data_IF_989149700910
#
_entry.id   IF_989149700910
#
_cell.length_a   1.000
_cell.length_b   1.000
_cell.length_c   1.000
_cell.angle_alpha   90.00
_cell.angle_beta   90.00
_cell.angle_gamma   90.00
#
_symmetry.space_group_name_H-M   'P 1'
#
loop_
_entity.id
_entity.type
_entity.pdbx_description
1 polymer ?
#
# COMPACT_ATOMS: atom_id res chain seq x y z
N UNK A 1 -2.12 4.87 12.84
CA UNK A 1 -2.25 4.20 11.51
C UNK A 1 -2.19 5.00 10.32
N UNK A 2 -1.98 6.47 10.51
CA UNK A 2 -0.80 7.16 9.35
C UNK A 2 0.64 6.47 8.71
N UNK A 3 1.17 6.56 9.97
CA UNK A 3 2.49 5.61 9.44
C UNK A 3 2.49 4.53 8.87
N UNK A 4 1.15 3.08 9.37
CA UNK A 4 1.45 1.90 8.79
C UNK A 4 1.17 2.40 7.05
N UNK A 5 0.09 3.17 6.65
CA UNK A 5 -0.57 3.37 5.34
C UNK A 5 0.51 4.06 5.06
N UNK A 6 0.99 4.52 5.30
CA UNK A 6 2.36 5.12 4.65
C UNK A 6 3.31 3.92 3.71
N UNK A 7 3.70 2.95 5.05
CA UNK A 7 4.23 2.04 4.72
C UNK A 7 3.87 1.20 4.52
N UNK A 8 2.33 0.69 3.85
CA UNK A 8 1.84 0.06 2.82
C UNK A 8 1.50 0.68 1.57
N UNK A 9 1.54 1.91 1.36
CA UNK A 9 1.80 2.59 0.01
C UNK A 9 3.18 2.06 -0.78
N UNK A 10 4.37 2.10 0.41
CA UNK A 10 5.94 1.62 -0.43
C UNK A 10 5.58 0.58 -1.02
N UNK A 11 4.81 -0.57 -0.26
CA UNK A 11 5.11 -1.83 -0.09
C UNK A 11 4.02 -2.39 -0.96
N UNK A 12 2.77 -1.79 -1.33
CA UNK A 12 1.57 -1.62 -1.99
C UNK A 12 1.52 -3.52 -3.46
N UNK A 13 2.71 -3.55 -3.22
CA UNK A 13 2.72 -5.17 -4.04
C UNK A 13 2.91 -5.90 -3.30
N UNK A 14 2.63 -6.10 -1.82
CA UNK A 14 2.97 -7.27 -0.94
C UNK A 14 1.34 -7.47 -0.44
N UNK A 15 1.01 -8.58 -0.19
CA UNK A 15 -0.58 -8.55 0.12
C UNK A 15 -0.84 -7.98 2.06
N UNK A 16 -1.68 -7.73 2.31
CA UNK A 16 -2.48 -7.08 3.24
C UNK A 16 -1.77 -7.49 4.74
N UNK A 17 -1.56 -8.82 4.88
CA UNK A 17 -0.87 -9.66 5.69
C UNK A 17 0.61 -9.42 5.75
N UNK A 18 1.34 -9.56 4.75
CA UNK A 18 2.76 -9.02 4.80
C UNK A 18 3.04 -7.70 4.42
N UNK A 19 2.15 -6.84 4.64
CA UNK A 19 2.12 -5.77 5.15
C UNK A 19 1.97 -4.96 6.40
N UNK A 20 1.39 -5.92 6.99
CA UNK A 20 1.22 -5.73 8.29
C UNK A 20 2.42 -6.24 9.01
N UNK A 21 2.90 -7.22 8.85
CA UNK A 21 4.30 -7.93 9.29
C UNK A 21 5.31 -7.22 8.95
N UNK A 22 5.49 -6.94 7.64
CA UNK A 22 6.63 -5.63 7.31
C UNK A 22 6.71 -3.81 8.12
N UNK A 23 5.27 -4.14 8.64
CA UNK A 23 5.09 -2.95 9.47
C UNK A 23 5.81 -3.01 10.67
N UNK A 24 5.47 -3.84 11.03
CA UNK A 24 5.61 -4.24 13.02
C UNK A 24 6.90 -4.92 12.82
N UNK A 25 7.83 -5.04 11.96
CA UNK A 25 9.20 -5.41 12.23
C UNK A 25 9.83 -4.32 11.41
N UNK A 26 9.84 -3.41 10.78
CA UNK A 26 10.48 -3.10 9.71
C UNK A 26 9.74 -1.62 9.03
N UNK A 27 9.14 -0.54 9.97
CA UNK A 27 7.91 0.62 9.19
C UNK A 27 8.57 1.36 8.42
N UNK A 28 10.39 1.69 8.59
CA UNK A 28 10.18 2.76 7.39
C UNK A 28 10.88 1.59 6.02
N UNK A 29 10.76 0.10 5.89
CA UNK A 29 11.13 -0.02 4.62
C UNK A 29 10.22 0.67 3.42
N UNK A 30 11.46 0.57 2.56
CA UNK A 30 11.16 1.36 0.89
C UNK A 30 10.91 0.22 0.28
N UNK A 31 11.38 -0.46 -0.17
CA UNK A 31 10.77 -1.92 -1.20
C UNK A 31 11.60 -3.10 -0.69
N UNK A 32 10.89 -3.87 -0.77
CA UNK A 32 11.09 -5.25 0.01
C UNK A 32 11.23 -6.23 -1.00
N UNK A 33 11.74 -7.36 -0.96
CA UNK A 33 11.68 -8.58 -1.58
C UNK A 33 12.95 -10.04 -1.33
N UNK A 34 12.51 -10.93 -1.47
CA UNK A 34 13.36 -12.24 -1.81
C UNK A 34 14.50 -12.35 -1.82
N UNK A 35 15.57 -12.71 -0.93
CA UNK A 35 17.13 -13.05 -1.60
C UNK A 35 17.05 -13.39 -2.77
N UNK A 36 16.28 -14.25 -3.58
CA UNK A 36 16.84 -14.42 -4.81
C UNK A 36 16.06 -13.61 -5.53
N UNK A 37 15.44 -13.11 -5.25
CA UNK A 37 14.80 -11.71 -5.96
C UNK A 37 15.63 -10.29 -6.01
N UNK A 38 16.61 -9.81 -5.29
CA UNK A 38 17.87 -9.20 -4.99
C UNK A 38 18.90 -9.85 -5.54
N UNK A 39 19.36 -11.14 -6.03
CA UNK A 39 20.51 -11.39 -6.90
C UNK A 39 20.77 -12.07 -8.07
N UNK A 40 19.17 -12.51 -8.51
CA UNK A 40 18.84 -12.74 -9.77
C UNK A 40 18.39 -11.79 -10.53
N UNK A 41 17.01 -11.28 -10.32
CA UNK A 41 16.85 -9.93 -10.53
C UNK A 41 17.46 -8.76 -10.76
N UNK A 42 17.96 -8.30 -9.58
CA UNK A 42 18.48 -6.69 -9.16
C UNK A 42 20.23 -6.56 -9.30
N UNK A 43 20.32 -7.94 -9.14
CA UNK A 43 22.34 -8.10 -8.98
C UNK A 43 22.71 -7.33 -7.87
N UNK A 44 21.73 -7.29 -6.80
CA UNK A 44 22.52 -7.19 -5.37
C UNK A 44 22.36 -7.87 -4.56
N UNK A 45 23.14 -8.01 -3.69
CA UNK A 45 23.61 -8.91 -2.41
C UNK A 45 23.18 -8.08 -1.44
N UNK A 46 22.28 -9.11 -0.05
CA UNK A 46 22.14 -8.63 0.74
C UNK A 46 23.37 -8.98 2.15
N UNK A 47 23.56 -7.61 2.56
CA UNK A 47 24.89 -7.37 3.38
C UNK A 47 24.62 -8.38 4.47
N UNK A 48 25.94 -8.97 5.18
CA UNK A 48 26.23 -9.86 6.20
C UNK A 48 25.37 -10.19 7.41
N UNK A 49 25.12 -9.21 7.92
CA UNK A 49 24.31 -9.15 9.54
C UNK A 49 22.59 -8.40 9.01
N UNK A 50 22.33 -8.15 8.03
CA UNK A 50 21.03 -7.95 7.26
C UNK A 50 19.82 -8.37 8.02
N UNK A 51 19.20 -8.28 9.35
CA UNK A 51 17.83 -9.28 9.47
C UNK A 51 16.89 -9.20 8.76
N UNK A 52 16.20 -10.75 8.35
CA UNK A 52 15.44 -10.62 7.19
C UNK A 52 13.53 -10.60 7.81
N UNK A 53 13.00 -9.74 7.20
CA UNK A 53 11.65 -9.89 7.72
C UNK A 53 10.62 -11.23 7.40
N UNK A 54 10.29 -11.61 8.30
CA UNK A 54 9.86 -12.67 8.41
C UNK A 54 8.06 -12.73 7.75
N UNK A 55 7.47 -12.95 6.73
CA UNK A 55 6.07 -12.98 6.78
C UNK A 55 6.01 -14.52 6.05
N UNK A 56 4.76 -14.58 6.24
CA UNK A 56 4.23 -16.23 6.48
C UNK A 56 4.13 -16.21 4.74
N UNK A 57 4.54 -18.05 4.11
CA UNK A 57 4.80 -18.12 2.97
C UNK A 57 3.11 -18.69 2.13
N UNK A 58 2.19 -17.90 1.50
CA UNK A 58 0.99 -18.74 1.14
C UNK A 58 1.14 -19.93 0.03
N UNK A 59 2.20 -20.29 -0.07
CA UNK A 59 2.61 -21.26 -1.30
C UNK A 59 3.77 -22.86 0.19
N UNK A 60 4.36 -22.29 1.22
CA UNK A 60 4.40 -23.24 2.16
C UNK A 60 3.06 -24.45 2.87
N UNK A 61 4.09 -25.44 3.84
CA UNK A 61 2.91 -26.14 4.26
C UNK A 61 2.31 -24.68 5.33
N UNK A 62 1.55 -25.14 6.62
CA UNK A 62 1.17 -24.50 7.21
C UNK A 62 2.38 -24.19 8.11
N UNK A 63 1.98 -22.69 8.55
CA UNK A 63 3.10 -21.61 9.26
C UNK A 63 4.39 -21.89 8.58
N UNK A 64 4.72 -21.84 7.35
CA UNK A 64 6.13 -21.79 6.23
C UNK A 64 6.11 -20.47 6.63
N UNK A 65 7.57 -20.15 7.21
CA UNK A 65 8.03 -18.41 7.17
C UNK A 65 9.03 -18.02 5.85
N UNK A 66 8.73 -17.17 4.87
CA UNK A 66 9.39 -16.64 4.28
C UNK A 66 10.24 -15.24 4.66
N UNK A 67 11.52 -14.72 3.87
CA UNK A 67 12.07 -13.76 4.84
C UNK A 67 12.17 -12.96 3.44
N UNK A 68 11.78 -11.31 3.59
CA UNK A 68 12.20 -10.31 2.98
C UNK A 68 13.33 -9.25 3.19
N UNK A 69 14.20 -8.66 2.34
CA UNK A 69 15.00 -8.06 2.72
C UNK A 69 14.84 -6.40 2.19
N UNK A 70 15.26 -5.53 2.74
CA UNK A 70 14.49 -4.08 2.13
C UNK A 70 16.21 -4.06 1.68
N UNK A 71 15.70 -3.36 0.45
CA UNK A 71 16.48 -2.22 -0.68
C UNK A 71 17.87 -1.80 0.39
N UNK A 72 17.36 -1.03 1.37
CA UNK A 72 18.47 -0.46 2.40
C UNK A 72 19.54 -1.69 2.83
N UNK A 73 19.10 -3.02 2.80
CA UNK A 73 19.63 -3.98 3.02
C UNK A 73 20.74 -4.51 2.08
N UNK A 74 20.69 -4.01 0.92
CA UNK A 74 21.17 -4.52 0.15
C UNK A 74 22.36 -3.60 -0.70
N UNK A 75 23.79 -3.93 -1.28
CA UNK A 75 24.85 -3.46 -2.01
C UNK A 75 24.64 -3.66 -3.48
N UNK A 76 25.50 -3.12 -4.15
CA UNK A 76 25.86 -3.74 -5.76
C UNK A 76 26.89 -5.03 -5.22
N UNK A 77 26.41 -5.43 -6.50
CA UNK A 77 26.86 -6.87 -6.97
C UNK A 77 28.43 -6.27 -8.07
N UNK A 78 29.27 -6.99 -7.58
CA UNK A 78 31.15 -7.06 -8.64
C UNK A 78 31.14 -6.39 -9.63
N UNK A 79 29.85 -6.72 -10.58
CA UNK A 79 29.77 -6.48 -12.09
C UNK A 79 28.66 -5.59 -11.85
N UNK A 80 28.40 -4.53 -11.14
CA UNK A 80 26.84 -3.59 -10.60
C UNK A 80 25.65 -4.31 -10.59
N UNK A 81 24.75 -3.41 -10.52
CA UNK A 81 23.39 -3.78 -10.17
C UNK A 81 22.12 -2.87 -11.00
N UNK A 82 21.25 -3.60 -10.97
CA UNK A 82 20.04 -2.61 -12.00
C UNK A 82 19.45 -2.30 -11.02
N UNK A 83 18.82 -1.08 -11.84
CA UNK A 83 18.22 -0.08 -10.62
C UNK A 83 16.95 -0.80 -10.61
N UNK A 84 16.65 -0.89 -8.80
CA UNK A 84 15.24 -0.71 -7.92
C UNK A 84 14.05 0.09 -8.47
N UNK A 85 13.02 -0.65 -9.49
CA UNK A 85 12.22 0.34 -9.70
C UNK A 85 11.02 0.78 -8.45
N UNK A 86 11.43 1.76 -7.62
CA UNK A 86 10.95 2.18 -6.94
C UNK A 86 10.07 3.65 -7.46
N UNK A 87 9.10 3.38 -7.18
CA UNK A 87 8.08 4.43 -8.14
C UNK A 87 8.12 5.76 -7.51
N UNK A 88 8.20 6.93 -8.22
CA UNK A 88 8.11 8.16 -7.99
C UNK A 88 7.58 9.12 -8.88
N UNK A 89 6.73 10.27 -8.46
CA UNK A 89 5.40 10.61 -9.13
C UNK A 89 6.53 12.01 -9.94
N UNK A 90 6.34 12.31 -11.05
CA UNK A 90 7.33 13.52 -12.26
C UNK A 90 6.13 14.18 -12.42
N UNK A 91 6.41 15.10 -12.11
CA UNK A 91 5.64 16.31 -12.62
C UNK A 91 5.52 16.46 -14.04
N UNK A 92 6.55 15.92 -15.35
CA UNK A 92 6.29 16.04 -16.66
C UNK A 92 4.57 15.18 -16.78
N UNK A 93 4.34 14.67 -15.95
CA UNK A 93 3.50 13.23 -16.16
C UNK A 93 2.20 13.50 -15.35
N UNK A 94 2.20 14.38 -14.07
CA UNK A 94 0.56 14.84 -14.03
C UNK A 94 -0.17 15.23 -15.02
N UNK A 95 -0.42 15.70 -15.91
CA UNK A 95 -1.86 15.67 -16.61
C UNK A 95 -2.73 14.54 -16.99
N UNK A 96 -1.17 13.68 -17.62
CA UNK A 96 -1.66 12.51 -18.10
C UNK A 96 -1.91 11.60 -16.85
N UNK A 97 -2.35 11.79 -15.93
CA UNK A 97 -1.91 11.16 -14.82
C UNK A 97 -3.29 11.12 -14.32
N UNK A 98 -3.70 12.57 -14.05
CA UNK A 98 -5.10 13.60 -13.60
C UNK A 98 -5.99 12.77 -15.44
N UNK A 99 -5.69 13.01 -16.52
CA UNK A 99 -6.85 12.25 -17.36
C UNK A 99 -6.85 10.76 -17.11
N UNK A 100 -5.84 10.23 -16.98
CA UNK A 100 -6.29 8.71 -16.75
C UNK A 100 -6.94 8.44 -15.76
N UNK A 101 -6.72 9.42 -14.04
CA UNK A 101 -7.44 8.83 -13.19
C UNK A 101 -9.22 9.32 -12.95
N UNK A 102 -9.44 10.10 -14.16
CA UNK A 102 -10.44 10.50 -14.76
C UNK A 102 -11.56 9.66 -15.71
N UNK A 103 -10.78 9.04 -16.50
CA UNK A 103 -11.09 7.94 -17.60
C UNK A 103 -11.77 6.81 -16.84
N UNK A 104 -10.68 6.59 -15.95
CA UNK A 104 -11.29 4.97 -14.99
C UNK A 104 -11.73 5.13 -13.60
N UNK A 105 -11.90 6.47 -13.27
CA UNK A 105 -12.81 6.61 -11.37
C UNK A 105 -14.18 7.81 -11.93
N UNK A 106 -14.23 8.11 -13.05
CA UNK A 106 -15.31 8.81 -13.40
C UNK A 106 -14.38 10.39 -13.39
N UNK A 107 -15.34 11.21 -13.86
CA UNK A 107 -14.97 12.92 -14.31
C UNK A 107 -14.16 13.54 -12.95
N UNK A 108 -12.99 14.26 -12.92
CA UNK A 108 -12.71 14.54 -12.13
C UNK A 108 -12.57 16.57 -12.82
N UNK A 109 -13.19 17.18 -12.57
CA UNK A 109 -13.16 18.61 -13.00
C UNK A 109 -11.93 19.63 -12.59
N UNK A 110 -11.27 18.62 -11.58
CA UNK A 110 -9.97 18.98 -10.82
C UNK A 110 -8.94 19.23 -11.75
N UNK A 111 -8.35 20.29 -11.53
CA UNK A 111 -7.47 20.76 -12.24
C UNK A 111 -5.98 20.40 -12.10
N UNK A 112 -5.59 20.10 -10.73
CA UNK A 112 -4.99 20.04 -9.91
C UNK A 112 -4.83 18.60 -9.40
N UNK A 113 -3.07 18.00 -9.17
CA UNK A 113 -2.82 16.38 -8.97
C UNK A 113 -3.34 16.23 -7.83
N UNK A 114 -3.54 17.17 -6.72
CA UNK A 114 -4.36 16.46 -5.25
C UNK A 114 -5.61 16.54 -5.49
N UNK A 115 -6.55 17.81 -5.94
CA UNK A 115 -8.04 17.56 -6.19
C UNK A 115 -8.27 16.15 -6.74
N UNK A 116 -7.71 16.05 -7.93
CA UNK A 116 -8.39 14.37 -8.63
C UNK A 116 -8.22 13.26 -7.62
N UNK A 117 -6.63 13.36 -7.10
CA UNK A 117 -6.77 12.11 -6.33
C UNK A 117 -7.20 11.98 -5.13
N UNK A 118 -7.86 13.18 -4.67
CA UNK A 118 -9.03 13.11 -3.59
C UNK A 118 -10.28 12.63 -4.36
N UNK A 119 -11.10 13.56 -5.24
CA UNK A 119 -11.90 12.79 -6.07
C UNK A 119 -12.03 11.03 -5.98
N UNK A 120 -10.49 11.04 -6.99
CA UNK A 120 -10.78 9.65 -7.20
C UNK A 120 -10.88 8.78 -6.22
N UNK A 121 -10.67 9.14 -5.25
CA UNK A 121 -10.70 8.24 -3.69
C UNK A 121 -11.93 8.04 -3.70
N UNK A 122 -12.54 9.06 -3.22
CA UNK A 122 -14.20 9.37 -3.10
C UNK A 122 -14.75 8.28 -4.12
N UNK A 123 -14.82 8.69 -5.39
CA UNK A 123 -15.27 7.47 -6.36
C UNK A 123 -14.93 6.46 -6.37
N UNK A 124 -14.08 5.90 -6.15
CA UNK A 124 -13.52 4.52 -6.18
C UNK A 124 -13.88 4.22 -4.69
N UNK A 125 -14.07 4.31 -3.69
CA UNK A 125 -14.89 4.13 -2.14
C UNK A 125 -16.04 4.53 -2.20
N UNK A 126 -16.95 5.33 -3.35
CA UNK A 126 -18.57 5.11 -3.32
C UNK A 126 -18.88 3.76 -4.95
N UNK A 127 -18.21 3.20 -5.52
CA UNK A 127 -18.20 2.36 -6.42
C UNK A 127 -18.15 0.91 -5.37
N UNK A 128 -17.56 0.89 -4.42
CA UNK A 128 -16.95 -0.17 -3.66
C UNK A 128 -18.41 -0.47 -2.35
N UNK A 129 -18.45 0.40 -1.56
CA UNK A 129 -18.91 1.08 -0.50
C UNK A 129 -20.19 -0.10 0.09
N UNK A 130 -20.92 -0.88 -0.88
CA UNK A 130 -21.79 -1.23 -0.58
C UNK A 130 -21.35 -2.80 0.01
N UNK A 131 -20.33 -3.02 -0.63
CA UNK A 131 -20.04 -4.26 -0.60
C UNK A 131 -18.72 -4.64 0.64
N UNK A 132 -17.90 -3.91 1.10
CA UNK A 132 -17.46 -3.84 2.19
C UNK A 132 -17.87 -3.10 3.40
N UNK A 133 -19.52 -2.52 3.14
CA UNK A 133 -19.65 -2.64 4.33
C UNK A 133 -20.86 -3.68 4.74
N UNK A 134 -20.97 -4.16 3.67
CA UNK A 134 -22.13 -5.80 4.28
C UNK A 134 -21.41 -6.46 4.99
N UNK A 135 -19.66 -6.49 4.52
CA UNK A 135 -18.71 -7.49 4.81
C UNK A 135 -18.28 -7.12 6.88
N UNK A 136 -17.98 -5.38 6.76
CA UNK A 136 -18.33 -5.25 8.16
C UNK A 136 -19.07 -5.30 8.93
N UNK A 137 -20.50 -5.29 8.31
CA UNK A 137 -21.63 -5.83 9.05
C UNK A 137 -21.41 -7.20 9.48
N UNK A 138 -21.01 -8.25 9.00
CA UNK A 138 -20.55 -9.48 9.51
C UNK A 138 -19.46 -9.58 10.44
N UNK A 139 -19.01 -8.68 11.07
CA UNK A 139 -17.88 -8.53 12.07
C UNK A 139 -18.70 -7.75 13.25
N UNK A 140 -19.45 -6.92 12.92
CA UNK A 140 -20.00 -5.88 14.05
C UNK A 140 -20.28 -7.23 15.55
N UNK A 141 -20.87 -8.26 15.15
CA UNK A 141 -21.49 -9.14 16.09
C UNK A 141 -20.06 -8.93 17.52
N UNK A 142 -20.82 -9.12 18.45
CA UNK A 142 -20.13 -9.01 20.18
C UNK A 142 -19.08 -8.28 19.50
N UNK A 143 -19.13 -6.63 19.22
CA UNK A 143 -17.96 -6.08 19.09
C UNK A 143 -19.30 -4.71 19.29
N UNK A 144 -17.80 -3.63 19.69
CA UNK A 144 -18.39 -2.38 20.66
C UNK A 144 -19.58 -1.22 19.22
N UNK A 145 -18.82 -2.41 18.05
CA UNK A 145 -20.25 -1.30 17.17
C UNK A 145 -21.11 -2.43 16.81
N UNK A 146 -21.38 -3.23 17.30
CA UNK A 146 -22.86 -3.76 17.70
C UNK A 146 -24.30 -2.98 18.02
N UNK A 147 -24.02 -1.65 19.32
CA UNK A 147 -24.35 -1.21 19.97
C UNK A 147 -24.70 0.49 18.94
N UNK A 148 -23.87 0.59 18.18
CA UNK A 148 -23.73 1.74 17.41
C UNK A 148 -24.65 1.59 16.26
N UNK A 149 -25.30 3.05 15.79
CA UNK A 149 -26.64 2.74 14.75
C UNK A 149 -26.45 3.14 13.43
N UNK A 150 -26.53 2.02 12.51
CA UNK A 150 -25.78 1.58 11.40
C UNK A 150 -25.82 2.59 10.35
N UNK A 151 -26.13 3.61 10.36
CA UNK A 151 -25.86 5.01 9.47
C UNK A 151 -24.80 5.47 10.37
N UNK A 152 -25.10 6.02 11.28
CA UNK A 152 -23.33 6.61 12.03
C UNK A 152 -22.28 5.88 11.47
N UNK A 153 -22.49 4.34 11.75
CA UNK A 153 -21.16 3.44 11.63
C UNK A 153 -20.76 3.59 9.68
N UNK A 154 -21.84 3.06 9.05
CA UNK A 154 -21.54 3.76 7.64
C UNK A 154 -20.95 4.89 7.21
N UNK A 155 -21.37 5.85 7.87
CA UNK A 155 -21.01 7.26 7.78
C UNK A 155 -19.42 7.24 8.12
N UNK A 156 -18.92 6.76 9.42
CA UNK A 156 -17.82 7.19 9.86
C UNK A 156 -16.70 6.32 8.93
N UNK A 157 -17.44 5.07 8.57
CA UNK A 157 -16.58 3.87 7.84
C UNK A 157 -16.15 4.82 6.27
N UNK A 158 -17.17 4.81 5.64
CA UNK A 158 -16.99 5.88 4.43
C UNK A 158 -15.95 7.05 4.66
N UNK A 159 -16.12 7.56 5.36
CA UNK A 159 -14.93 8.80 5.65
C UNK A 159 -13.94 8.20 6.37
N UNK A 160 -13.68 7.11 6.52
CA UNK A 160 -12.47 6.73 7.07
C UNK A 160 -11.72 6.03 6.31
N UNK A 161 -11.99 5.41 5.45
CA UNK A 161 -12.06 4.44 3.96
C UNK A 161 -11.47 5.34 2.96
N UNK A 162 -12.35 6.25 2.64
CA UNK A 162 -11.96 7.65 1.91
C UNK A 162 -10.64 8.38 2.16
N UNK A 163 -10.84 8.51 3.12
CA UNK A 163 -9.62 9.87 3.95
C UNK A 163 -7.93 8.60 3.75
N UNK A 164 -8.59 7.53 4.08
CA UNK A 164 -7.45 6.24 3.78
C UNK A 164 -6.63 6.26 2.58
N UNK A 165 -8.15 6.08 1.81
CA UNK A 165 -7.21 5.93 0.59
C UNK A 165 -6.57 7.36 -0.25
N UNK A 166 -7.61 8.13 0.06
CA UNK A 166 -6.84 9.87 -0.24
C UNK A 166 -5.31 9.83 0.09
N UNK A 167 -5.33 9.59 1.08
CA UNK A 167 -3.46 9.46 1.93
C UNK A 167 -2.59 8.45 1.48
N UNK A 168 -3.13 7.51 1.09
CA UNK A 168 -2.56 6.46 0.50
C UNK A 168 -1.81 6.85 -0.63
N UNK A 169 -2.60 7.77 -1.58
CA UNK A 169 -2.92 7.91 -3.18
C UNK A 169 -1.70 9.44 -3.17
N UNK A 170 -2.27 10.15 -2.13
CA UNK A 170 -0.83 11.86 -1.85
C UNK A 170 0.14 11.19 -1.68
N UNK A 171 0.53 10.26 -0.62
CA UNK A 171 1.80 10.06 -0.12
C UNK A 171 2.46 9.26 -0.75
N UNK A 172 1.92 8.35 -2.34
CA UNK A 172 2.65 7.83 -3.08
C UNK A 172 3.10 8.60 -4.07
N UNK A 173 2.55 9.82 -4.11
CA UNK A 173 2.65 10.86 -5.21
C UNK A 173 3.50 11.75 -4.57
N UNK A 174 4.13 11.58 -3.27
CA UNK A 174 4.73 12.78 -2.98
C UNK A 174 4.12 14.24 -2.34
N UNK A 175 3.05 13.76 -1.98
CA UNK A 175 1.95 15.18 -1.79
C UNK A 175 2.03 14.92 -0.17
N UNK A 176 2.22 15.61 0.44
CA UNK A 176 2.32 15.68 2.06
C UNK A 176 0.88 16.35 2.72
#
# INVERSE_FOLDING_TARGET
>A
MQSFLAAACRNYKCRFDEQLLIYAQRPDAIAVAELDTWNKRFKRWVNKDSKGIAVFDPKGRRNTLKYYFDVSDTHDGYYGSRPVPIWQMNGRYEQAVIERLSDRFGNTESTDLASALMETAKNAVEDNLQDYFSQLKGFTRDSFLEELDDLNVEVCYRRLVTNSVAFMLMSRCGLD
#
